data_IF_873004597676
#
_entry.id   IF_873004597676
#
_cell.length_a   1.000
_cell.length_b   1.000
_cell.length_c   1.000
_cell.angle_alpha   90.00
_cell.angle_beta   90.00
_cell.angle_gamma   90.00
#
_symmetry.space_group_name_H-M   'P 1'
#
loop_
_entity.id
_entity.type
_entity.pdbx_description
1 polymer ?
#
# COMPACT_ATOMS: atom_id res chain seq x y z
N UNK A 1 -4.92 -2.74 16.04
CA UNK A 1 -5.81 -3.30 15.03
C UNK A 1 -7.03 -3.70 15.70
N UNK A 2 -8.26 -2.98 15.53
CA UNK A 2 -9.32 -3.10 15.97
C UNK A 2 -10.39 -3.80 14.92
N UNK A 3 -11.48 -4.22 16.13
CA UNK A 3 -12.86 -5.20 15.30
C UNK A 3 -13.03 -3.85 14.33
N UNK A 4 -13.42 -2.96 14.44
CA UNK A 4 -13.75 -1.69 13.44
C UNK A 4 -12.78 -1.61 11.96
N UNK A 5 -11.24 -1.66 12.62
CA UNK A 5 -10.26 -1.72 11.32
C UNK A 5 -10.48 -2.59 10.68
N UNK A 6 -10.77 -4.11 10.88
CA UNK A 6 -11.32 -5.55 10.31
C UNK A 6 -12.77 -5.09 9.55
N UNK A 7 -13.40 -4.04 10.16
CA UNK A 7 -14.85 -4.29 9.49
C UNK A 7 -15.10 -3.50 8.34
N UNK A 8 -14.18 -2.01 8.49
CA UNK A 8 -13.54 -1.25 7.28
C UNK A 8 -13.24 -2.32 6.15
N UNK A 9 -11.92 -3.07 6.47
CA UNK A 9 -11.56 -3.78 5.41
C UNK A 9 -12.35 -4.43 5.02
N UNK A 10 -13.51 -4.88 5.19
CA UNK A 10 -14.26 -6.02 4.08
C UNK A 10 -15.16 -5.17 3.76
N UNK A 11 -15.55 -4.00 4.12
CA UNK A 11 -16.31 -3.31 3.73
C UNK A 11 -15.79 -2.73 2.68
N UNK A 12 -15.00 -2.61 2.57
CA UNK A 12 -13.69 -1.84 1.14
C UNK A 12 -13.52 -2.61 0.15
N UNK A 13 -13.87 -3.84 0.74
CA UNK A 13 -13.78 -5.16 -0.60
C UNK A 13 -15.19 -5.38 -1.17
N UNK A 14 -16.12 -5.39 -0.48
CA UNK A 14 -17.59 -5.49 -0.89
C UNK A 14 -17.75 -4.48 -1.43
N UNK A 15 -17.86 -3.04 -1.44
CA UNK A 15 -17.58 -2.35 -2.33
C UNK A 15 -17.46 -2.25 -3.52
N UNK A 16 -16.34 -3.18 -4.35
CA UNK A 16 -15.54 -2.85 -5.01
C UNK A 16 -16.10 -4.12 -5.88
N UNK A 17 -17.17 -4.96 -5.12
CA UNK A 17 -17.62 -6.08 -6.41
C UNK A 17 -19.28 -5.62 -6.67
N UNK A 18 -19.18 -5.74 -8.06
CA UNK A 18 -20.91 -6.15 -8.56
C UNK A 18 -21.32 -7.53 -8.85
N UNK A 19 -22.40 -7.23 -7.97
CA UNK A 19 -23.08 -8.50 -7.87
C UNK A 19 -24.00 -8.66 -8.36
N UNK A 20 -24.28 -8.18 -9.66
CA UNK A 20 -25.08 -7.86 -10.53
C UNK A 20 -26.07 -8.75 -11.13
N UNK A 21 -25.53 -10.04 -11.28
CA UNK A 21 -26.49 -11.28 -11.65
C UNK A 21 -26.07 -12.39 -10.65
N UNK A 22 -26.71 -13.39 -10.12
CA UNK A 22 -27.12 -15.12 -10.04
C UNK A 22 -25.61 -15.36 -10.86
N UNK A 23 -24.99 -16.48 -9.78
CA UNK A 23 -23.45 -16.56 -10.42
C UNK A 23 -22.05 -15.47 -10.58
N UNK A 24 -22.37 -14.35 -10.20
CA UNK A 24 -21.13 -13.43 -10.48
C UNK A 24 -20.12 -13.42 -9.02
N UNK A 25 -18.88 -13.42 -9.40
CA UNK A 25 -17.51 -13.70 -9.04
C UNK A 25 -17.90 -12.81 -7.39
N UNK A 26 -17.81 -13.14 -6.37
CA UNK A 26 -17.95 -12.83 -4.69
C UNK A 26 -16.99 -11.63 -4.79
N UNK A 27 -15.33 -11.48 -5.26
CA UNK A 27 -14.67 -11.28 -5.21
C UNK A 27 -13.86 -10.39 -6.53
N UNK A 28 -13.09 -9.36 -5.84
CA UNK A 28 -12.74 -8.62 -7.28
C UNK A 28 -11.94 -9.68 -7.81
N UNK A 29 -11.61 -8.84 -8.90
CA UNK A 29 -10.62 -9.43 -10.03
C UNK A 29 -8.84 -9.33 -9.46
N UNK A 30 -8.28 -10.85 -9.46
CA UNK A 30 -6.80 -10.83 -8.84
C UNK A 30 -5.95 -9.29 -9.84
N UNK A 31 -6.29 -8.90 -10.83
CA UNK A 31 -5.71 -8.00 -11.94
C UNK A 31 -6.05 -6.77 -11.16
N UNK A 32 -6.93 -6.67 -10.19
CA UNK A 32 -7.06 -5.50 -9.47
C UNK A 32 -6.40 -5.41 -7.95
N UNK A 33 -6.05 -6.65 -7.64
CA UNK A 33 -5.45 -6.93 -6.14
C UNK A 33 -4.50 -5.34 -6.00
N UNK A 34 -3.97 -5.23 -6.78
CA UNK A 34 -3.44 -3.55 -5.82
C UNK A 34 -3.85 -2.43 -5.95
N UNK A 35 -4.84 -2.04 -6.80
CA UNK A 35 -6.11 -1.35 -6.12
C UNK A 35 -6.90 -1.74 -5.05
N UNK A 36 -7.67 -2.91 -4.91
CA UNK A 36 -7.95 -3.27 -3.57
C UNK A 36 -7.46 -2.96 -2.14
N UNK A 37 -6.24 -3.46 -2.45
CA UNK A 37 -5.29 -3.51 -1.19
C UNK A 37 -4.78 -1.47 -1.17
N UNK A 38 -5.02 -0.83 -1.73
CA UNK A 38 -5.04 0.40 -1.60
C UNK A 38 -6.06 1.25 -1.17
N UNK A 39 -7.45 0.29 -1.55
CA UNK A 39 -8.28 1.35 -1.17
C UNK A 39 -8.63 0.71 0.09
N UNK A 40 -8.32 -0.61 0.51
CA UNK A 40 -8.13 -1.12 1.86
C UNK A 40 -7.46 -0.52 3.07
N UNK A 41 -6.59 -0.31 2.66
CA UNK A 41 -5.24 0.80 3.34
C UNK A 41 -5.56 1.79 3.61
N UNK A 42 -6.32 2.64 2.99
CA UNK A 42 -6.89 4.36 3.03
C UNK A 42 -8.33 4.13 3.91
N UNK A 43 -9.27 2.80 3.69
CA UNK A 43 -10.56 2.71 4.45
C UNK A 43 -9.93 2.63 6.42
N UNK A 44 -8.86 1.43 6.60
CA UNK A 44 -7.88 1.19 7.77
C UNK A 44 -7.91 1.99 8.37
N UNK A 45 -6.62 3.07 7.66
CA UNK A 45 -6.18 4.02 7.89
C UNK A 45 -7.33 5.38 8.00
N UNK A 46 -8.18 5.63 7.80
CA UNK A 46 -9.56 6.16 8.31
C UNK A 46 -9.68 5.76 9.49
N UNK A 47 -10.39 4.46 9.40
CA UNK A 47 -10.75 4.09 11.16
C UNK A 47 -10.18 3.99 12.04
N UNK A 48 -8.75 4.27 12.00
CA UNK A 48 -7.73 4.23 12.95
C UNK A 48 -7.31 5.85 13.25
N UNK A 49 -8.00 6.72 12.51
CA UNK A 49 -7.99 8.24 12.60
C UNK A 49 -8.58 8.64 13.59
N UNK A 50 -10.05 7.89 13.30
CA UNK A 50 -11.45 8.38 13.57
C UNK A 50 -11.29 7.53 15.07
N UNK A 51 -10.94 6.54 14.92
CA UNK A 51 -10.65 6.07 16.33
C UNK A 51 -9.39 6.59 17.07
N UNK A 52 -8.64 7.58 16.75
CA UNK A 52 -7.87 8.31 17.41
C UNK A 52 -6.08 7.60 17.58
N UNK A 53 -6.09 6.28 17.37
CA UNK A 53 -5.28 4.95 17.74
C UNK A 53 -4.16 5.48 16.41
N UNK A 54 -4.27 6.21 15.76
CA UNK A 54 -3.21 6.94 14.30
C UNK A 54 -2.28 7.53 15.17
N UNK A 55 -0.83 6.89 15.00
CA UNK A 55 0.34 7.64 15.46
C UNK A 55 0.70 8.68 14.66
N UNK A 56 0.27 8.67 13.71
CA UNK A 56 0.70 9.99 12.33
C UNK A 56 -0.81 10.00 11.93
N UNK A 57 -0.90 11.36 11.37
CA UNK A 57 -2.35 11.83 10.76
C UNK A 57 -1.81 12.48 9.21
N UNK A 58 -1.90 11.66 8.16
CA UNK A 58 -0.94 12.54 7.02
C UNK A 58 -2.50 13.20 6.30
N UNK A 59 -2.12 14.55 5.89
CA UNK A 59 -3.05 15.73 5.08
C UNK A 59 -3.35 15.07 4.25
N UNK A 60 -2.63 14.08 3.45
CA UNK A 60 -3.23 13.31 2.02
C UNK A 60 -3.23 11.81 2.19
N UNK A 61 -4.55 11.14 2.82
CA UNK A 61 -4.25 9.70 3.49
C UNK A 61 -4.37 8.87 2.17
N UNK A 62 -4.28 9.40 1.07
CA UNK A 62 -4.62 8.16 -0.45
C UNK A 62 -2.71 8.29 -0.97
N UNK A 63 -2.41 9.28 -0.84
CA UNK A 63 -1.11 9.61 -1.57
C UNK A 63 -0.03 9.00 -0.31
N UNK A 64 -0.41 8.86 0.45
CA UNK A 64 0.48 8.49 1.86
C UNK A 64 0.46 7.08 1.59
N UNK A 65 -0.50 6.48 1.14
CA UNK A 65 -0.82 4.91 0.78
C UNK A 65 -0.21 4.52 -0.15
N UNK A 66 -0.41 5.41 -1.46
CA UNK A 66 0.37 5.97 -2.93
C UNK A 66 2.18 5.02 -2.48
N UNK A 67 2.66 6.23 -1.62
CA UNK A 67 4.02 6.52 -1.76
C UNK A 67 4.55 5.43 -0.25
N UNK A 68 3.65 4.89 0.63
CA UNK A 68 4.20 3.46 1.14
C UNK A 68 3.95 2.51 0.12
N UNK A 69 3.43 2.33 -0.89
CA UNK A 69 2.98 1.03 -2.09
C UNK A 69 4.73 0.98 -2.50
N UNK A 70 4.31 -0.73 -2.23
CA UNK A 70 5.91 -1.01 -2.94
C UNK A 70 5.93 -0.79 -4.17
N UNK A 71 6.98 -0.76 -5.41
CA UNK A 71 7.37 -0.40 -6.52
C UNK A 71 7.91 -1.08 -7.24
N UNK A 72 8.34 -2.08 -8.17
CA UNK A 72 9.21 -3.12 -8.64
C UNK A 72 9.93 -2.01 -10.10
N UNK A 73 11.13 -1.52 -9.03
CA UNK A 73 11.70 -0.45 -10.07
C UNK A 73 13.35 -1.46 -10.03
N UNK A 74 13.10 -2.25 -11.02
CA UNK A 74 14.60 -3.04 -11.51
C UNK A 74 15.41 -1.89 -12.47
N UNK A 75 16.67 -1.95 -11.35
CA UNK A 75 17.94 -1.42 -12.06
C UNK A 75 18.13 -1.59 -13.88
N UNK A 76 18.01 -0.82 -14.78
CA UNK A 76 18.41 -1.33 -15.97
C UNK A 76 20.35 -1.89 -16.02
N UNK A 77 20.29 -2.93 -15.60
CA UNK A 77 21.58 -3.71 -16.00
C UNK A 77 22.68 -2.91 -17.55
N UNK A 78 22.70 -1.47 -17.26
CA UNK A 78 23.63 -1.08 -18.19
C UNK A 78 25.15 -1.38 -18.27
N UNK A 79 25.40 -2.62 -18.17
CA UNK A 79 26.86 -3.31 -18.32
C UNK A 79 27.57 -2.40 -19.14
N UNK A 80 28.66 -1.52 -19.07
CA UNK A 80 29.73 -1.32 -20.28
C UNK A 80 29.19 -0.41 -21.08
N UNK A 81 28.53 1.18 -20.75
CA UNK A 81 29.72 2.21 -21.39
C UNK A 81 30.30 3.00 -20.22
N UNK A 82 31.75 2.81 -20.05
CA UNK A 82 32.53 3.04 -18.88
C UNK A 82 32.23 4.50 -18.88
N UNK A 83 32.08 4.56 -16.96
CA UNK A 83 32.80 5.41 -16.46
C UNK A 83 32.34 5.14 -14.60
N UNK A 84 33.13 5.00 -13.68
CA UNK A 84 33.41 5.55 -12.44
C UNK A 84 31.86 5.14 -11.86
N UNK A 85 32.70 4.35 -11.17
CA UNK A 85 32.01 3.56 -10.15
C UNK A 85 32.27 4.64 -8.35
N UNK A 86 31.40 5.83 -8.80
CA UNK A 86 31.59 6.99 -7.53
C UNK A 86 30.83 7.53 -6.95
N UNK A 87 29.58 7.54 -6.27
CA UNK A 87 28.70 7.68 -5.26
C UNK A 87 27.46 6.78 -4.95
N UNK A 88 28.01 5.70 -4.39
CA UNK A 88 26.48 4.76 -3.75
C UNK A 88 26.77 5.88 -2.45
N UNK A 89 26.24 6.62 -2.42
CA UNK A 89 25.37 6.71 -0.90
C UNK A 89 24.60 8.00 -0.94
N UNK A 90 23.24 7.40 -0.35
CA UNK A 90 22.39 8.28 0.53
C UNK A 90 20.59 7.19 0.47
N UNK A 91 20.74 6.58 -0.11
CA UNK A 91 19.18 5.75 0.22
C UNK A 91 19.41 4.32 1.42
N UNK A 92 20.46 4.29 2.04
CA UNK A 92 20.28 2.92 2.63
C UNK A 92 20.01 3.33 4.39
N UNK A 93 19.51 4.71 4.93
CA UNK A 93 19.23 5.52 5.71
C UNK A 93 17.45 4.80 6.04
N UNK A 94 16.89 4.04 5.20
CA UNK A 94 15.39 3.65 5.82
C UNK A 94 15.34 2.75 5.75
N UNK A 95 15.87 1.78 5.57
CA UNK A 95 15.86 -0.12 5.07
C UNK A 95 16.37 -0.17 6.49
N UNK A 96 16.73 0.22 7.25
CA UNK A 96 17.83 -0.05 8.71
C UNK A 96 16.48 -0.12 9.79
N UNK A 97 16.17 0.67 10.00
CA UNK A 97 15.08 0.85 11.05
C UNK A 97 13.99 -0.11 11.21
N UNK A 98 13.90 -0.67 10.10
CA UNK A 98 12.62 -1.87 10.43
C UNK A 98 12.55 -3.30 10.39
N UNK A 99 14.33 -3.49 10.77
CA UNK A 99 14.08 -4.73 11.26
C UNK A 99 14.89 -4.87 12.59
N UNK A 100 14.58 -3.99 13.67
CA UNK A 100 15.21 -4.34 14.88
C UNK A 100 13.73 -3.23 15.82
N UNK A 101 12.80 -3.56 15.69
CA UNK A 101 11.78 -4.07 17.10
C UNK A 101 11.26 -5.13 17.50
#
# INVERSE_FOLDING_TARGET
>A
MTDSMFVASAEAIASMVNVGKPGAAMLPSVDQLRTVSATVAVRVAQAAIDEGIAEETPDDLIQAVQDAMWHPVYKKNQSHIKKSFARIRLCEAFLIKQQNQ
#
